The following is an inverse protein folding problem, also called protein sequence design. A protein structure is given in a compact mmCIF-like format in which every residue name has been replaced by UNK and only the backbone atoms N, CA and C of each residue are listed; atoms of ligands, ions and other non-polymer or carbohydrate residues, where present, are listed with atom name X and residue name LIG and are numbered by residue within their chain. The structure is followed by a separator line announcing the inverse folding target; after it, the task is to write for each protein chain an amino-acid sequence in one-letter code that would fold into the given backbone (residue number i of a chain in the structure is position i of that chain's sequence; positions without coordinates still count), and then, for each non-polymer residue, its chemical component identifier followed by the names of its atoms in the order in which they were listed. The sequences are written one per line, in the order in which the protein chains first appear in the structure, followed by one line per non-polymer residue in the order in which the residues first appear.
data_IF_890921194663
#
_entry.id   IF_890921194663
#
_cell.length_a   1.000
_cell.length_b   1.000
_cell.length_c   1.000
_cell.angle_alpha   90.00
_cell.angle_beta   90.00
_cell.angle_gamma   90.00
#
_symmetry.space_group_name_H-M   'P 1'
#
loop_
_entity.id
_entity.type
_entity.pdbx_description
1 polymer ?
#
# COMPACT_ATOMS: atom_id res chain seq x y z
N UNK A 1 4.80 -7.14 4.91
CA UNK A 1 4.41 -6.46 6.11
C UNK A 1 3.32 -7.22 7.41
N UNK A 2 2.63 -7.37 6.97
CA UNK A 2 1.48 -7.76 7.63
C UNK A 2 2.07 -8.74 8.60
N UNK A 3 2.77 -9.82 7.86
CA UNK A 3 3.16 -11.14 8.79
C UNK A 3 3.96 -10.46 9.81
N UNK A 4 4.87 -9.53 9.89
CA UNK A 4 5.85 -9.17 11.00
C UNK A 4 4.80 -8.75 12.15
N UNK A 5 4.34 -7.57 11.59
CA UNK A 5 3.22 -6.85 13.07
C UNK A 5 2.28 -8.09 13.38
N UNK A 6 1.93 -9.35 12.51
CA UNK A 6 1.16 -10.15 13.40
C UNK A 6 1.95 -10.96 14.53
N UNK A 7 2.94 -11.68 14.24
CA UNK A 7 4.72 -12.01 14.90
C UNK A 7 4.79 -11.22 16.27
N UNK A 8 5.01 -9.81 15.98
CA UNK A 8 4.88 -8.65 17.01
C UNK A 8 4.02 -8.90 17.89
N UNK A 9 2.19 -8.72 17.53
CA UNK A 9 1.65 -8.59 17.80
C UNK A 9 1.23 -9.88 18.67
N UNK A 10 1.63 -11.22 18.58
CA UNK A 10 1.83 -12.29 19.40
C UNK A 10 2.30 -12.29 20.77
N UNK A 11 3.27 -11.34 20.64
CA UNK A 11 4.53 -11.48 21.88
C UNK A 11 3.80 -10.54 22.37
N UNK A 12 2.55 -10.99 23.38
CA UNK A 12 2.21 -9.77 24.54
C UNK A 12 2.65 -8.83 25.02
N UNK A 13 4.22 -9.24 25.26
CA UNK A 13 4.70 -7.90 26.52
C UNK A 13 5.41 -7.23 25.45
N UNK A 14 5.76 -7.55 24.07
CA UNK A 14 5.98 -6.01 23.21
C UNK A 14 5.59 -4.95 23.06
N UNK A 15 3.54 -5.19 22.74
CA UNK A 15 2.57 -4.61 23.27
C UNK A 15 2.67 -3.79 24.21
N UNK A 16 2.90 -3.96 25.49
CA UNK A 16 2.54 -3.87 26.69
C UNK A 16 3.73 -3.04 26.71
N UNK A 17 4.77 -2.56 26.38
CA UNK A 17 6.17 -1.83 26.42
C UNK A 17 5.53 -0.20 26.17
N UNK A 18 5.76 0.72 27.00
CA UNK A 18 5.62 2.05 27.12
C UNK A 18 6.32 2.77 25.49
N UNK A 19 5.55 3.59 24.57
CA UNK A 19 6.68 3.76 23.20
C UNK A 19 6.55 2.62 22.12
N UNK A 20 6.14 0.81 22.17
CA UNK A 20 6.09 0.51 21.26
C UNK A 20 5.54 1.09 19.83
N UNK A 21 4.42 1.36 19.98
CA UNK A 21 3.52 1.41 18.66
C UNK A 21 4.49 3.19 18.35
N UNK A 22 4.94 3.98 19.00
CA UNK A 22 5.79 5.28 18.72
C UNK A 22 6.93 4.21 18.00
N UNK A 23 8.21 3.45 18.26
CA UNK A 23 8.84 2.72 17.46
C UNK A 23 8.15 2.07 16.39
N UNK A 24 7.13 1.87 16.36
CA UNK A 24 6.61 0.97 15.15
C UNK A 24 6.33 1.60 13.92
N UNK A 25 6.07 2.36 14.06
CA UNK A 25 5.59 3.85 13.35
C UNK A 25 6.88 4.65 13.05
N UNK A 26 7.40 4.93 13.39
CA UNK A 26 8.99 5.47 13.14
C UNK A 26 10.21 4.23 12.55
N UNK A 27 10.16 3.25 12.91
CA UNK A 27 11.08 2.27 12.04
C UNK A 27 10.18 2.02 10.58
N UNK A 28 8.26 2.33 10.47
CA UNK A 28 7.95 2.10 9.24
C UNK A 28 8.21 2.95 8.01
N UNK A 29 7.97 4.71 8.88
CA UNK A 29 8.32 5.72 7.97
C UNK A 29 9.74 5.38 7.80
N UNK A 30 10.51 5.32 8.46
CA UNK A 30 12.25 5.13 8.36
C UNK A 30 12.51 4.10 7.16
N UNK A 31 11.81 3.13 6.90
CA UNK A 31 11.85 2.12 5.61
C UNK A 31 11.13 2.82 4.89
N UNK A 32 10.31 3.36 4.07
CA UNK A 32 9.37 3.83 3.16
C UNK A 32 10.18 5.40 3.12
N UNK A 33 10.10 5.96 3.41
CA UNK A 33 10.39 7.61 2.91
C UNK A 33 11.69 7.88 2.06
N UNK A 34 13.00 7.34 2.62
CA UNK A 34 14.43 7.29 1.42
C UNK A 34 14.05 6.55 0.01
N UNK A 35 13.16 5.77 0.53
CA UNK A 35 12.51 5.08 -1.40
C UNK A 35 11.62 6.07 -2.19
N UNK A 36 11.07 6.80 -1.06
CA UNK A 36 10.23 7.86 -2.24
C UNK A 36 11.28 8.83 -2.28
N UNK A 37 11.68 9.28 -1.31
CA UNK A 37 12.75 10.62 -1.46
C UNK A 37 13.64 9.99 -3.07
N UNK A 38 14.27 8.89 -2.97
CA UNK A 38 14.53 8.40 -3.86
C UNK A 38 13.91 8.52 -5.35
N UNK A 39 12.27 8.08 -5.46
CA UNK A 39 12.19 8.12 -6.93
C UNK A 39 11.21 9.24 -7.45
N UNK A 40 11.40 10.08 -6.39
CA UNK A 40 11.23 11.69 -6.62
C UNK A 40 11.99 12.20 -7.45
N UNK A 41 13.24 12.19 -6.82
CA UNK A 41 14.56 12.63 -6.89
C UNK A 41 15.13 12.19 -8.65
N UNK A 42 14.83 11.05 -8.49
CA UNK A 42 14.96 10.63 -10.01
C UNK A 42 14.12 11.19 -10.56
N UNK A 43 12.86 10.50 -10.87
CA UNK A 43 11.48 10.75 -11.40
C UNK A 43 11.52 12.71 -12.25
N UNK A 44 11.52 13.00 -11.25
CA UNK A 44 11.06 14.86 -11.23
C UNK A 44 12.03 15.05 -12.65
N UNK A 45 13.87 14.94 -12.71
CA UNK A 45 14.60 15.30 -13.60
C UNK A 45 14.44 14.42 -14.76
N UNK A 46 14.60 13.06 -14.45
CA UNK A 46 15.23 12.31 -15.59
C UNK A 46 13.92 12.03 -15.96
N UNK A 47 12.71 11.99 -15.69
CA UNK A 47 11.65 11.47 -16.39
C UNK A 47 11.34 12.24 -18.06
N UNK A 48 11.38 13.67 -17.43
CA UNK A 48 11.05 14.70 -18.66
C UNK A 48 11.50 14.28 -19.97
N UNK A 49 12.59 13.59 -19.59
CA UNK A 49 13.60 14.08 -20.97
C UNK A 49 13.28 12.42 -21.91
N UNK A 50 12.71 11.07 -20.73
CA UNK A 50 13.13 9.84 -21.72
C UNK A 50 11.78 9.92 -22.62
N UNK A 51 10.68 10.88 -23.18
CA UNK A 51 9.85 10.71 -24.01
C UNK A 51 9.54 11.80 -25.06
N UNK A 52 8.94 11.46 -26.34
CA UNK A 52 8.88 12.41 -26.98
C UNK A 52 7.66 11.91 -27.97
N UNK A 53 6.72 12.79 -28.26
CA UNK A 53 5.28 12.26 -28.60
C UNK A 53 3.91 13.16 -28.77
N UNK A 54 3.08 13.40 -29.78
CA UNK A 54 1.99 14.38 -29.56
C UNK A 54 1.32 15.08 -28.29
N UNK A 55 1.29 13.89 -27.08
CA UNK A 55 0.55 13.78 -26.07
C UNK A 55 1.89 14.34 -24.65
N UNK A 56 2.74 14.04 -24.96
CA UNK A 56 4.03 13.71 -24.16
C UNK A 56 3.90 15.17 -23.20
N UNK A 57 3.86 16.09 -23.32
CA UNK A 57 3.72 17.32 -22.34
C UNK A 57 2.33 16.99 -21.48
N UNK A 58 1.27 17.20 -22.23
CA UNK A 58 0.32 16.70 -21.83
C UNK A 58 -0.09 15.75 -20.89
N UNK A 59 0.72 14.40 -20.64
CA UNK A 59 0.56 13.33 -19.47
C UNK A 59 1.58 13.53 -18.65
N UNK A 60 2.93 14.05 -19.23
CA UNK A 60 3.99 14.93 -18.23
C UNK A 60 3.61 15.38 -17.05
N UNK A 61 2.98 17.05 -17.55
CA UNK A 61 1.98 17.83 -17.09
C UNK A 61 0.84 17.18 -15.62
N UNK A 62 0.33 16.27 -16.23
CA UNK A 62 -0.75 15.66 -15.26
C UNK A 62 -0.06 14.97 -14.02
N UNK A 63 1.25 14.41 -14.51
CA UNK A 63 1.64 13.32 -13.25
C UNK A 63 2.85 13.99 -12.94
N UNK A 64 2.93 15.16 -12.86
CA UNK A 64 4.52 15.59 -12.16
C UNK A 64 3.96 17.18 -11.75
N UNK A 65 2.53 17.51 -11.60
CA UNK A 65 1.73 18.37 -10.77
C UNK A 65 1.72 18.94 -9.93
N UNK A 66 2.44 20.19 -9.41
CA UNK A 66 2.75 19.99 -8.05
C UNK A 66 4.27 19.55 -7.23
N UNK A 67 4.83 18.33 -8.09
CA UNK A 67 6.22 18.35 -7.86
C UNK A 67 6.88 19.07 -7.25
N UNK A 68 6.97 20.24 -8.07
CA UNK A 68 8.52 21.46 -7.46
C UNK A 68 7.68 21.99 -6.19
N UNK A 69 6.64 21.85 -5.74
CA UNK A 69 6.58 22.37 -4.55
C UNK A 69 5.97 21.47 -3.09
N UNK A 70 5.72 20.76 -3.44
CA UNK A 70 4.70 20.03 -2.36
C UNK A 70 5.15 18.39 -2.30
N UNK A 71 6.31 18.09 -3.50
CA UNK A 71 7.28 16.77 -2.93
C UNK A 71 7.41 16.49 -1.73
N UNK A 72 7.71 17.41 -0.95
CA UNK A 72 7.72 17.00 0.59
C UNK A 72 6.84 15.98 1.38
N UNK A 73 5.26 16.64 1.14
CA UNK A 73 4.41 15.87 1.83
C UNK A 73 3.91 14.34 0.93
N UNK A 74 4.94 13.77 0.38
CA UNK A 74 4.98 12.75 0.03
C UNK A 74 5.96 11.86 0.96
N UNK A 75 7.03 12.55 1.62
CA UNK A 75 7.99 12.01 3.01
C UNK A 75 7.16 12.24 3.88
N UNK A 76 6.57 12.74 4.23
CA UNK A 76 5.40 12.98 5.29
C UNK A 76 4.26 11.97 5.16
N UNK A 77 4.06 11.27 4.58
CA UNK A 77 2.55 10.38 4.34
C UNK A 77 1.66 11.52 4.80
N UNK A 78 1.30 12.62 3.72
CA UNK A 78 0.20 13.06 4.15
C UNK A 78 -0.01 13.84 3.10
N UNK A 79 0.21 13.81 1.73
CA UNK A 79 -0.08 14.07 0.36
C UNK A 79 -0.99 14.14 -0.06
N UNK A 80 -2.25 12.87 0.24
CA UNK A 80 -3.44 12.50 0.23
C UNK A 80 -4.48 13.49 1.35
N UNK A 81 -3.93 14.31 1.57
CA UNK A 81 -4.99 15.86 2.24
C UNK A 81 -4.97 17.46 0.88
N UNK A 82 -3.73 17.19 0.08
CA UNK A 82 -3.62 18.37 -0.93
C UNK A 82 -5.00 17.84 -1.79
N UNK A 83 -5.06 18.83 -2.57
CA UNK A 83 -6.44 18.20 -3.86
C UNK A 83 -5.54 17.68 -4.74
N UNK A 84 -6.21 17.02 -5.57
CA UNK A 84 -5.78 16.40 -6.91
C UNK A 84 -4.41 16.43 -6.87
N UNK A 85 -5.03 17.89 -7.94
CA UNK A 85 -4.01 19.00 -9.23
C UNK A 85 -2.57 19.20 -8.16
N UNK A 86 -2.40 19.37 -7.30
CA UNK A 86 -1.57 19.83 -5.95
C UNK A 86 -0.67 18.61 -5.54
N UNK A 87 -1.03 17.51 -5.84
CA UNK A 87 -0.42 16.20 -5.35
C UNK A 87 0.85 15.90 -6.37
N UNK A 88 2.04 16.04 -5.59
CA UNK A 88 2.91 15.34 -6.29
C UNK A 88 3.44 13.68 -6.80
N UNK A 89 2.95 13.43 -7.65
CA UNK A 89 2.69 11.63 -8.16
C UNK A 89 1.20 11.08 -7.39
N UNK A 90 0.08 11.83 -8.19
CA UNK A 90 -1.06 11.41 -7.69
C UNK A 90 -1.22 9.59 -6.66
N UNK A 91 -0.77 8.62 -7.86
CA UNK A 91 -0.59 7.55 -7.33
C UNK A 91 0.20 7.52 -5.90
N UNK A 92 0.88 7.78 -5.11
CA UNK A 92 1.44 8.16 -3.79
C UNK A 92 0.90 7.94 -2.96
N UNK A 93 -0.69 8.52 -2.87
CA UNK A 93 -1.66 9.13 -1.99
C UNK A 93 -2.24 7.22 -1.66
N UNK A 94 -1.90 6.44 -1.74
CA UNK A 94 -2.23 4.97 -1.72
C UNK A 94 -1.05 4.69 -0.07
N UNK A 95 0.13 5.01 -0.40
CA UNK A 95 1.16 4.91 0.95
C UNK A 95 0.63 5.80 2.12
N UNK A 96 0.33 7.04 1.37
CA UNK A 96 0.03 7.97 2.40
C UNK A 96 -1.35 7.43 3.75
N UNK A 97 -2.35 6.85 2.87
CA UNK A 97 -3.67 5.88 3.39
C UNK A 97 -2.63 4.88 3.63
N UNK A 98 -2.20 4.37 3.64
CA UNK A 98 -1.38 2.93 4.04
C UNK A 98 -1.04 3.55 5.75
N UNK A 99 -0.02 4.69 5.60
CA UNK A 99 0.44 5.05 6.54
C UNK A 99 -0.51 5.41 8.09
N UNK A 100 -1.75 6.57 7.35
CA UNK A 100 -2.52 6.69 8.44
C UNK A 100 -3.28 5.50 8.81
N UNK A 101 -4.08 4.51 7.63
CA UNK A 101 -4.45 3.77 8.58
C UNK A 101 -3.79 2.49 9.42
N UNK A 102 -2.43 2.77 9.43
CA UNK A 102 -1.67 1.75 10.37
C UNK A 102 -1.57 3.26 11.59
N UNK A 103 -1.36 4.36 11.96
CA UNK A 103 -2.20 5.13 12.89
C UNK A 103 -3.13 4.89 13.54
N UNK A 104 -4.32 4.94 12.57
CA UNK A 104 -5.80 4.21 13.07
C UNK A 104 -5.48 2.89 13.97
N UNK A 105 -4.76 1.64 13.39
CA UNK A 105 -5.06 0.52 13.62
C UNK A 105 -4.02 0.39 15.09
N UNK A 106 -2.72 1.45 15.50
CA UNK A 106 -2.30 1.24 16.27
C UNK A 106 -3.18 1.68 17.74
N UNK A 107 -4.43 2.61 17.55
CA UNK A 107 -5.05 2.99 18.64
C UNK A 107 -6.56 2.23 18.80
N UNK A 108 -6.93 1.16 17.74
CA UNK A 108 -7.90 0.80 17.36
C UNK A 108 -7.46 -1.02 18.22
N UNK A 109 -6.25 -1.58 17.99
CA UNK A 109 -5.80 -2.53 18.18
C UNK A 109 -5.96 -2.64 19.81
N UNK A 110 -5.48 -1.85 20.59
CA UNK A 110 -5.09 -1.73 22.27
C UNK A 110 -6.64 -1.81 22.93
N UNK A 111 -7.04 -0.95 22.10
CA UNK A 111 -8.75 -1.03 22.68
C UNK A 111 -9.55 -2.05 22.48
N UNK A 112 -9.65 -2.93 21.13
CA UNK A 112 -9.86 -4.01 21.09
C UNK A 112 -9.36 -5.15 21.61
N UNK A 113 -8.11 -5.44 22.08
CA UNK A 113 -7.22 -6.03 23.24
C UNK A 113 -8.01 -5.53 24.92
N UNK A 114 -8.00 -4.78 25.14
CA UNK A 114 -8.26 -4.61 26.90
C UNK A 114 -9.62 -4.45 26.81
N UNK A 115 -10.73 -4.38 25.89
CA UNK A 115 -12.01 -3.61 26.08
C UNK A 115 -12.67 -4.09 24.46
N UNK A 116 -12.85 -6.05 24.03
CA UNK A 116 -13.04 -6.14 22.80
C UNK A 116 -14.52 -5.42 22.10
N UNK A 117 -15.77 -5.44 23.23
CA UNK A 117 -17.08 -4.70 23.04
C UNK A 117 -16.50 -3.45 22.74
N UNK A 118 -16.40 -2.46 23.07
CA UNK A 118 -15.78 -1.41 22.83
C UNK A 118 -14.87 -0.82 21.32
N UNK A 119 -14.01 -1.92 21.45
CA UNK A 119 -13.18 -1.95 19.75
C UNK A 119 -14.04 -2.14 18.96
N UNK A 120 -15.60 -3.52 19.15
CA UNK A 120 -16.20 -3.72 17.76
C UNK A 120 -16.99 -2.59 17.20
N UNK A 121 -17.55 -2.28 18.35
CA UNK A 121 -17.89 -1.17 18.58
C UNK A 121 -18.03 0.01 18.11
N UNK A 122 -16.53 0.71 17.84
CA UNK A 122 -15.70 1.78 17.39
C UNK A 122 -15.65 1.56 15.58
N UNK A 123 -14.88 -0.13 15.75
CA UNK A 123 -14.67 -0.50 13.93
C UNK A 123 -15.93 -0.29 13.13
N UNK A 124 -17.60 -0.51 13.78
CA UNK A 124 -18.98 -0.80 13.39
C UNK A 124 -18.96 0.50 13.21
N UNK A 125 -18.98 1.42 13.94
CA UNK A 125 -19.28 3.10 13.57
C UNK A 125 -18.38 3.66 12.27
N UNK A 126 -16.98 3.39 12.57
CA UNK A 126 -16.40 4.22 11.30
C UNK A 126 -16.20 3.38 10.29
N UNK A 127 -16.92 2.17 9.89
CA UNK A 127 -17.15 1.51 8.78
C UNK A 127 -18.57 2.51 8.31
N UNK A 128 -19.72 2.46 9.13
CA UNK A 128 -21.04 2.66 9.21
C UNK A 128 -21.17 4.33 8.48
N UNK A 129 -20.26 5.40 9.43
CA UNK A 129 -19.87 6.42 9.09
C UNK A 129 -18.89 6.86 7.82
N UNK A 130 -18.09 5.75 7.33
CA UNK A 130 -17.66 5.74 5.87
C UNK A 130 -18.60 5.75 4.58
N UNK A 131 -19.40 4.34 5.34
CA UNK A 131 -20.52 4.49 4.23
C UNK A 131 -21.38 5.60 3.89
N UNK A 132 -22.30 5.77 5.11
CA UNK A 132 -23.23 7.18 4.86
C UNK A 132 -22.50 8.23 4.31
N UNK A 133 -20.89 8.70 4.61
CA UNK A 133 -20.64 10.19 4.11
C UNK A 133 -20.12 9.34 2.91
N UNK A 134 -19.93 8.34 2.51
CA UNK A 134 -19.74 8.07 1.11
C UNK A 134 -20.96 8.75 0.35
N UNK A 135 -21.98 7.59 0.63
CA UNK A 135 -23.53 7.90 0.11
C UNK A 135 -23.57 8.86 0.67
N UNK A 136 -23.57 9.76 1.36
CA UNK A 136 -24.33 11.88 1.44
C UNK A 136 -23.50 12.47 0.15
N UNK A 137 -21.97 12.22 0.08
CA UNK A 137 -21.29 13.21 -0.73
C UNK A 137 -22.05 12.89 -2.05
N UNK A 138 -21.87 11.30 -2.80
CA UNK A 138 -22.39 11.07 -3.86
C UNK A 138 -23.79 11.53 -4.17
N UNK A 139 -24.88 11.48 -3.47
CA UNK A 139 -26.33 12.42 -3.63
C UNK A 139 -25.42 13.85 -4.04
N UNK A 140 -25.33 14.76 -3.17
CA UNK A 140 -24.86 16.14 -2.92
C UNK A 140 -24.03 16.71 -3.60
N UNK A 141 -23.01 15.80 -4.41
CA UNK A 141 -22.35 16.43 -5.43
C UNK A 141 -22.56 15.67 -7.06
N UNK A 142 -23.05 14.65 -7.14
CA UNK A 142 -23.99 14.44 -8.69
C UNK A 142 -22.81 13.20 -8.92
N UNK A 143 -21.99 12.65 -7.66
CA UNK A 143 -21.16 11.63 -8.08
C UNK A 143 -21.01 10.32 -8.91
N UNK A 144 -20.68 10.21 -9.55
CA UNK A 144 -20.54 8.64 -10.46
C UNK A 144 -19.62 7.59 -9.96
N UNK A 145 -20.09 6.42 -10.01
CA UNK A 145 -19.55 5.11 -9.39
C UNK A 145 -18.05 4.71 -9.40
N UNK A 146 -17.61 5.55 -9.98
CA UNK A 146 -16.18 5.62 -9.77
C UNK A 146 -16.07 6.46 -10.95
N UNK A 147 -14.32 7.00 -10.58
CA UNK A 147 -13.78 8.57 -10.95
C UNK A 147 -13.36 7.97 -12.93
N UNK A 148 -13.64 7.05 -13.39
CA UNK A 148 -13.57 6.73 -14.54
C UNK A 148 -14.36 7.29 -15.86
N UNK A 149 -15.72 7.08 -14.93
CA UNK A 149 -17.32 7.31 -15.46
C UNK A 149 -17.31 8.78 -14.75
N UNK A 150 -16.99 9.49 -13.79
CA UNK A 150 -17.54 11.12 -14.02
C UNK A 150 -17.37 11.65 -15.09
N UNK A 151 -16.42 11.67 -16.29
CA UNK A 151 -15.71 12.86 -17.18
C UNK A 151 -16.61 12.43 -18.19
N UNK A 152 -17.92 11.35 -18.50
CA UNK A 152 -18.04 11.10 -19.86
C UNK A 152 -19.50 11.99 -20.08
N UNK A 153 -19.16 13.04 -20.93
CA UNK A 153 -20.15 14.10 -20.59
C UNK A 153 -21.63 13.56 -21.82
N UNK A 154 -22.55 13.95 -22.28
CA UNK A 154 -23.66 13.61 -22.45
C UNK A 154 -24.25 13.11 -24.15
N UNK A 155 -24.33 12.00 -23.92
CA UNK A 155 -24.98 11.58 -25.86
C UNK A 155 -24.69 10.17 -26.29
N UNK A 156 -24.33 9.41 -24.96
CA UNK A 156 -23.75 8.01 -25.80
C UNK A 156 -23.76 6.45 -24.62
N UNK A 157 -24.39 6.86 -23.66
CA UNK A 157 -24.38 6.28 -22.68
C UNK A 157 -25.28 6.48 -21.25
N UNK A 158 -26.80 5.94 -21.01
CA UNK A 158 -27.49 6.21 -19.59
C UNK A 158 -26.53 6.24 -18.11
N UNK A 159 -26.42 6.72 -18.25
CA UNK A 159 -25.34 6.91 -16.69
C UNK A 159 -26.11 6.44 -15.60
N UNK A 160 -25.79 5.12 -14.79
CA UNK A 160 -26.41 4.98 -13.94
C UNK A 160 -27.31 5.87 -12.74
N UNK A 161 -28.34 5.93 -12.79
CA UNK A 161 -29.04 7.33 -11.48
C UNK A 161 -27.78 6.91 -10.48
N UNK A 162 -28.24 8.31 -9.64
CA UNK A 162 -27.30 8.66 -8.79
C UNK A 162 -27.30 7.95 -7.74
N UNK A 163 -28.12 7.89 -6.98
CA UNK A 163 -28.85 6.74 -6.27
C UNK A 163 -28.13 5.13 -6.21
N UNK A 164 -28.38 4.83 -7.69
CA UNK A 164 -27.35 3.81 -7.91
C UNK A 164 -25.53 4.03 -8.02
N UNK A 165 -25.62 4.55 -8.00
CA UNK A 165 -24.41 4.95 -8.11
C UNK A 165 -23.66 4.79 -6.11
N UNK A 166 -24.86 5.99 -5.64
CA UNK A 166 -24.68 6.16 -4.23
C UNK A 166 -24.27 4.87 -3.54
N UNK A 167 -25.41 3.92 -3.83
CA UNK A 167 -25.51 2.26 -3.56
C UNK A 167 -24.12 1.88 -3.57
N UNK A 168 -23.75 2.01 -5.20
CA UNK A 168 -22.31 0.77 -5.26
C UNK A 168 -21.24 1.96 -4.97
N UNK A 169 -21.38 3.09 -4.49
CA UNK A 169 -20.18 3.64 -3.65
C UNK A 169 -19.40 3.22 -2.45
N UNK A 170 -20.75 3.07 -1.68
CA UNK A 170 -20.74 3.18 -0.91
C UNK A 170 -20.72 1.77 0.23
N UNK A 171 -21.46 0.27 -0.67
CA UNK A 171 -21.17 -0.92 -0.26
C UNK A 171 -19.95 -1.47 -1.07
N UNK A 172 -19.66 -1.42 -2.68
CA UNK A 172 -19.18 -2.66 -3.08
C UNK A 172 -17.07 -2.50 -2.33
N UNK A 173 -16.61 -1.03 -1.61
CA UNK A 173 -15.39 -1.42 -1.11
C UNK A 173 -15.69 -1.62 0.10
N UNK A 174 -16.64 -2.09 0.74
CA UNK A 174 -16.72 -2.91 2.26
C UNK A 174 -17.17 -4.31 1.78
N UNK A 175 -17.87 -4.67 0.69
CA UNK A 175 -18.32 -6.30 0.50
C UNK A 175 -16.85 -7.22 0.21
N UNK A 176 -15.77 -5.81 -1.18
CA UNK A 176 -14.59 -6.62 -0.92
C UNK A 176 -13.93 -6.64 -0.58
N UNK A 177 -13.79 -5.74 0.51
CA UNK A 177 -12.48 -5.98 2.16
C UNK A 177 -13.31 -7.02 2.79
N UNK A 178 -14.67 -7.09 3.22
CA UNK A 178 -15.06 -8.36 3.71
C UNK A 178 -14.86 -9.29 3.29
N UNK A 179 -14.72 -9.70 2.09
CA UNK A 179 -14.61 -10.87 1.49
C UNK A 179 -13.24 -11.22 1.45
N UNK A 180 -12.08 -10.28 0.97
CA UNK A 180 -10.47 -10.23 1.25
C UNK A 180 -10.20 -10.95 2.87
N UNK A 181 -11.00 -10.52 4.03
CA UNK A 181 -10.82 -10.24 5.33
C UNK A 181 -11.58 -12.37 5.41
N UNK A 182 -12.59 -12.06 5.17
CA UNK A 182 -12.99 -13.45 5.35
C UNK A 182 -12.03 -14.54 4.78
N UNK A 183 -11.82 -14.20 4.08
CA UNK A 183 -11.04 -15.42 2.73
C UNK A 183 -9.31 -15.81 3.64
N UNK A 184 -8.84 -14.15 4.18
CA UNK A 184 -7.94 -14.09 5.09
C UNK A 184 -8.27 -15.50 6.17
N UNK A 185 -9.07 -15.15 7.41
CA UNK A 185 -9.22 -15.43 8.16
C UNK A 185 -9.54 -17.10 7.96
N UNK A 186 -10.50 -17.50 6.93
CA UNK A 186 -10.55 -19.00 6.71
C UNK A 186 -8.98 -19.29 6.37
N UNK A 187 -8.55 -19.17 5.71
CA UNK A 187 -6.71 -19.58 5.37
C UNK A 187 -6.32 -19.37 7.38
N UNK A 188 -6.11 -18.28 7.89
CA UNK A 188 -5.49 -18.54 9.01
C UNK A 188 -5.91 -19.59 10.19
N UNK A 189 -7.40 -19.75 9.76
CA UNK A 189 -7.90 -20.82 11.03
C UNK A 189 -7.57 -22.09 10.58
N UNK A 190 -7.14 -21.91 9.31
CA UNK A 190 -6.83 -23.64 8.86
C UNK A 190 -8.19 -23.94 7.90
N UNK A 191 -8.95 -23.19 7.71
CA UNK A 191 -10.30 -23.77 7.25
C UNK A 191 -10.31 -23.42 5.65
N UNK A 192 -9.07 -23.02 4.96
CA UNK A 192 -9.15 -22.48 3.79
C UNK A 192 -9.06 -23.28 2.48
N UNK A 193 -8.56 -24.78 2.90
CA UNK A 193 -8.88 -25.72 1.65
C UNK A 193 -7.83 -25.35 0.73
N UNK A 194 -7.85 -25.55 -0.04
CA UNK A 194 -7.40 -25.36 -1.82
C UNK A 194 -6.97 -24.37 -2.03
N UNK A 195 -7.41 -23.21 -0.90
CA UNK A 195 -7.60 -21.40 -1.32
C UNK A 195 -5.93 -21.36 -0.50
N UNK A 196 -5.63 -21.97 0.32
CA UNK A 196 -4.57 -21.92 1.43
C UNK A 196 -3.29 -22.50 0.34
N UNK A 197 -3.33 -23.70 -0.08
CA UNK A 197 -2.92 -24.12 -0.76
C UNK A 197 -2.16 -23.34 -1.75
N UNK A 198 -3.08 -22.48 -2.80
CA UNK A 198 -2.74 -21.68 -3.51
C UNK A 198 -1.86 -20.39 -3.00
N UNK A 199 -2.54 -19.61 -2.27
CA UNK A 199 -1.91 -18.32 -1.65
C UNK A 199 -0.64 -18.74 -0.81
N UNK A 200 -0.42 -19.85 -0.22
CA UNK A 200 0.57 -20.25 0.07
C UNK A 200 1.90 -20.71 -0.73
N UNK A 201 1.69 -20.54 -1.87
CA UNK A 201 2.96 -21.05 -2.82
C UNK A 201 3.80 -20.54 -3.17
N UNK A 202 5.12 -20.72 -3.24
CA UNK A 202 6.13 -20.57 -3.14
C UNK A 202 6.59 -19.46 -4.50
N UNK A 203 5.94 -19.83 -5.30
CA UNK A 203 5.90 -18.80 -6.39
C UNK A 203 5.66 -17.23 -6.58
N UNK A 204 4.84 -17.00 -5.47
CA UNK A 204 3.97 -15.38 -5.28
C UNK A 204 5.15 -14.85 -4.38
N UNK A 205 6.10 -15.34 -4.06
CA UNK A 205 7.49 -14.76 -2.95
C UNK A 205 8.08 -13.88 -3.71
N UNK A 206 8.48 -13.89 -4.95
CA UNK A 206 9.50 -13.32 -5.85
C UNK A 206 8.33 -11.67 -6.28
N UNK A 207 6.98 -12.17 -6.46
CA UNK A 207 6.24 -10.94 -6.92
C UNK A 207 5.72 -10.29 -6.07
N UNK A 208 5.82 -10.95 -4.74
CA UNK A 208 4.83 -9.87 -3.11
C UNK A 208 5.99 -9.43 -2.95
N UNK A 209 7.81 -9.35 -3.73
CA UNK A 209 8.50 -8.75 -2.94
C UNK A 209 8.65 -7.40 -4.13
N UNK A 210 8.29 -7.70 -5.38
CA UNK A 210 8.31 -6.91 -5.97
C UNK A 210 7.47 -5.38 -6.11
N UNK A 211 5.67 -6.27 -5.64
CA UNK A 211 4.47 -5.32 -5.46
C UNK A 211 5.02 -3.52 -5.24
N UNK A 212 5.61 -3.39 -3.69
CA UNK A 212 6.21 -1.92 -3.47
C UNK A 212 6.75 -0.95 -5.10
N UNK A 213 7.78 -1.74 -5.83
CA UNK A 213 8.27 -1.54 -6.73
C UNK A 213 7.66 -0.98 -7.88
N UNK A 214 6.67 -2.19 -8.45
CA UNK A 214 5.44 -2.05 -9.27
C UNK A 214 4.73 -1.41 -9.42
N UNK A 215 4.41 -0.64 -7.93
CA UNK A 215 3.53 0.21 -7.80
C UNK A 215 3.59 1.79 -8.34
N UNK A 216 5.18 1.48 -7.91
CA UNK A 216 5.66 3.07 -8.00
C UNK A 216 5.88 3.22 -9.38
N UNK A 217 6.55 2.47 -10.15
CA UNK A 217 7.11 2.33 -11.56
C UNK A 217 5.57 2.16 -12.57
N UNK A 218 4.28 1.26 -12.30
CA UNK A 218 3.76 1.24 -13.17
C UNK A 218 2.97 2.58 -13.76
N UNK A 219 2.53 3.64 -13.04
CA UNK A 219 2.11 4.75 -13.07
C UNK A 219 3.04 5.35 -14.50
N UNK A 220 4.54 5.17 -14.18
CA UNK A 220 5.59 5.90 -15.10
C UNK A 220 5.29 5.27 -16.36
N UNK A 221 5.40 3.88 -16.73
CA UNK A 221 4.93 3.32 -17.48
C UNK A 221 3.60 3.36 -18.64
N UNK A 222 3.30 4.32 -17.78
CA UNK A 222 1.30 4.16 -18.21
C UNK A 222 1.49 5.62 -18.95
N UNK A 223 2.24 6.55 -17.97
CA UNK A 223 2.62 7.45 -18.36
C UNK A 223 3.43 7.87 -19.92
N UNK A 224 4.40 7.25 -20.13
CA UNK A 224 5.34 6.83 -21.00
C UNK A 224 4.49 6.05 -21.87
N UNK A 225 3.92 5.24 -22.14
CA UNK A 225 3.27 4.78 -23.11
C UNK A 225 2.35 5.77 -23.72
N UNK A 226 1.69 6.28 -22.79
CA UNK A 226 0.27 7.25 -23.35
C UNK A 226 1.28 8.36 -24.12
N UNK A 227 1.75 8.78 -23.68
CA UNK A 227 2.58 10.24 -23.84
C UNK A 227 3.52 10.16 -25.36
N UNK A 228 3.97 8.59 -25.43
CA UNK A 228 4.87 8.97 -26.51
C UNK A 228 3.55 8.13 -27.80
N UNK A 229 2.73 7.81 -27.51
CA UNK A 229 1.56 7.78 -28.63
C UNK A 229 1.19 8.57 -29.64
N UNK A 230 1.03 7.94 -31.13
CA UNK A 230 0.82 9.19 -31.99
C UNK A 230 -0.45 8.99 -32.63
N UNK A 231 -1.23 7.68 -32.48
CA UNK A 231 -2.76 7.78 -32.59
C UNK A 231 -3.62 7.41 -31.86
N UNK A 232 -4.69 7.45 -32.14
CA UNK A 232 -5.87 7.43 -30.95
C UNK A 232 -6.25 6.07 -31.22
N UNK A 233 -6.73 5.14 -29.99
CA UNK A 233 -7.14 3.49 -30.04
C UNK A 233 -8.87 3.88 -29.74
N UNK A 234 -9.63 2.69 -30.57
CA UNK A 234 -10.62 2.72 -30.35
C UNK A 234 -10.72 1.78 -29.04
N UNK A 235 -11.72 2.37 -28.20
CA UNK A 235 -12.46 1.76 -26.89
C UNK A 235 -12.59 0.82 -27.35
N UNK A 236 -12.47 -0.66 -27.92
CA UNK A 236 -12.61 -2.06 -27.97
C UNK A 236 -12.09 -2.94 -26.88
N UNK A 237 -12.96 -3.81 -26.47
CA UNK A 237 -12.65 -4.95 -24.89
C UNK A 237 -11.40 -5.61 -25.76
N UNK A 238 -10.76 -5.81 -27.44
CA UNK A 238 -10.07 -6.53 -27.56
C UNK A 238 -8.73 -5.40 -27.85
N UNK A 239 -8.71 -4.52 -28.15
CA UNK A 239 -7.39 -3.27 -28.02
C UNK A 239 -7.11 -2.83 -26.51
N UNK A 240 -7.98 -2.90 -25.81
CA UNK A 240 -7.78 -3.05 -24.37
C UNK A 240 -7.46 -3.78 -23.45
N UNK A 241 -7.76 -5.16 -23.96
CA UNK A 241 -7.25 -6.40 -23.19
C UNK A 241 -5.53 -6.32 -23.70
N UNK A 242 -4.80 -5.71 -24.78
CA UNK A 242 -3.89 -5.82 -25.56
C UNK A 242 -3.03 -5.12 -24.49
N UNK A 243 -3.34 -3.25 -24.65
CA UNK A 243 -3.02 -2.70 -23.70
C UNK A 243 -2.75 -2.81 -22.17
N UNK A 244 -3.71 -3.67 -21.31
CA UNK A 244 -3.69 -4.02 -20.33
C UNK A 244 -2.34 -4.94 -20.02
N UNK A 245 -2.44 -6.07 -20.88
CA UNK A 245 -1.12 -6.89 -21.12
C UNK A 245 0.41 -6.08 -21.26
N UNK A 246 0.27 -5.18 -22.46
CA UNK A 246 1.46 -4.77 -22.36
C UNK A 246 2.01 -3.57 -21.49
N UNK A 247 0.90 -2.96 -20.53
CA UNK A 247 1.20 -1.72 -19.51
C UNK A 247 1.68 -3.31 -17.73
N UNK A 248 0.69 -4.28 -18.20
CA UNK A 248 1.24 -5.37 -16.97
C UNK A 248 2.76 -5.72 -17.39
N UNK A 249 3.08 -6.24 -18.81
CA UNK A 249 4.71 -6.84 -18.90
C UNK A 249 5.81 -6.02 -18.32
N UNK A 250 5.43 -4.82 -18.94
CA UNK A 250 6.43 -3.36 -19.20
C UNK A 250 6.50 -2.89 -17.38
N UNK A 251 5.36 -2.79 -16.92
CA UNK A 251 5.94 -2.29 -15.34
C UNK A 251 6.45 -3.70 -14.50
N UNK A 252 6.24 -4.84 -14.83
CA UNK A 252 7.17 -6.04 -13.89
C UNK A 252 8.45 -6.07 -14.48
N UNK A 253 8.76 -5.83 -15.85
CA UNK A 253 10.15 -5.65 -16.40
C UNK A 253 10.80 -4.78 -15.30
N UNK A 254 10.05 -3.43 -15.81
CA UNK A 254 10.53 -1.84 -14.99
C UNK A 254 11.29 -2.04 -13.07
N UNK A 255 9.72 -2.41 -12.85
CA UNK A 255 9.77 -2.99 -11.37
C UNK A 255 11.27 -3.71 -11.22
N UNK A 256 11.48 -4.64 -12.04
CA UNK A 256 12.41 -5.74 -11.41
C UNK A 256 13.84 -5.10 -11.57
N UNK A 257 13.59 -4.23 -12.67
CA UNK A 257 14.88 -2.90 -12.94
C UNK A 257 15.57 -2.17 -11.93
N UNK A 258 14.22 -1.39 -11.08
CA UNK A 258 14.13 -0.80 -9.97
C UNK A 258 14.52 -1.41 -8.80
N UNK A 259 13.84 -2.37 -8.85
CA UNK A 259 14.08 -3.39 -7.34
C UNK A 259 15.50 -3.67 -6.93
N UNK A 260 16.14 -4.16 -8.49
CA UNK A 260 17.68 -4.59 -8.24
C UNK A 260 18.81 -3.32 -8.10
N UNK A 261 18.37 -2.31 -9.19
CA UNK A 261 18.83 -1.11 -9.10
C UNK A 261 19.41 -0.17 -7.66
N UNK A 262 17.76 -0.18 -7.26
CA UNK A 262 18.06 0.84 -6.11
C UNK A 262 17.40 0.48 -4.85
N UNK A 263 16.31 -0.04 -4.84
CA UNK A 263 15.69 -0.35 -3.66
C UNK A 263 16.30 -1.74 -2.94
N UNK A 264 16.77 -2.60 -3.19
CA UNK A 264 17.29 -3.56 -2.86
C UNK A 264 18.78 -2.92 -2.27
N UNK A 265 19.90 -2.65 -2.89
CA UNK A 265 21.02 -1.48 -2.10
C UNK A 265 20.46 -0.60 -1.21
N UNK A 266 19.10 -0.05 -1.25
CA UNK A 266 19.30 0.95 -0.52
C UNK A 266 18.83 0.20 1.27
N UNK A 267 18.24 -0.75 0.70
CA UNK A 267 17.74 -2.02 2.03
C UNK A 267 19.11 -2.08 2.94
N UNK A 268 19.97 -2.81 2.04
CA UNK A 268 21.07 -3.03 2.35
C UNK A 268 22.14 -2.44 2.91
N UNK A 269 22.06 -1.07 2.45
CA UNK A 269 23.06 0.19 3.38
C UNK A 269 22.00 0.68 4.43
N UNK A 270 20.99 0.78 4.63
CA UNK A 270 20.18 0.88 5.52
C UNK A 270 20.35 0.05 6.94
N UNK A 271 20.47 -1.12 6.62
CA UNK A 271 20.50 -2.35 6.90
C UNK A 271 22.34 -2.61 7.90
N UNK A 272 23.27 -1.95 7.18
CA UNK A 272 24.73 -1.82 7.20
C UNK A 272 24.76 -0.32 8.49
N UNK A 273 23.98 0.20 8.20
CA UNK A 273 23.91 1.41 8.93
C UNK A 273 23.43 1.47 10.46
N UNK A 274 22.09 0.57 10.54
CA UNK A 274 21.57 0.21 11.58
C UNK A 274 22.73 -0.63 12.41
N UNK A 275 23.48 -1.49 12.17
CA UNK A 275 24.19 -2.50 12.55
C UNK A 275 25.59 -2.09 12.70
N UNK A 276 26.17 -0.60 11.84
CA UNK A 276 26.84 -0.09 12.71
C UNK A 276 26.27 1.03 13.94
N UNK A 277 25.61 1.48 13.81
CA UNK A 277 25.11 2.06 14.95
C UNK A 277 24.80 1.64 16.16
N UNK A 278 24.29 0.55 16.16
CA UNK A 278 23.93 -0.69 17.54
C UNK A 278 25.47 -1.28 17.53
N UNK A 279 26.35 -1.19 17.12
CA UNK A 279 27.63 -1.86 17.60
C UNK A 279 28.45 -0.38 18.37
N UNK A 280 28.15 0.75 18.21
CA UNK A 280 28.45 1.87 18.84
C UNK A 280 27.48 2.09 20.00
N UNK A 281 26.72 1.75 20.31
CA UNK A 281 25.71 1.85 21.49
C UNK A 281 26.34 1.06 22.78
N UNK A 282 26.63 2.20 23.73
CA UNK A 282 26.87 1.42 24.97
C UNK A 282 25.71 0.64 25.90
N UNK A 283 26.22 -0.40 26.36
CA UNK A 283 25.47 -1.40 26.53
C UNK A 283 24.76 -1.09 28.21
N UNK A 284 25.74 0.02 29.16
CA UNK A 284 24.75 0.35 30.25
C UNK A 284 24.13 1.50 30.01
N UNK A 285 23.42 1.80 28.84
CA UNK A 285 22.66 3.12 28.94
C UNK A 285 21.06 2.47 28.30
N UNK A 286 21.59 0.77 28.35
CA UNK A 286 20.03 -0.30 27.61
C UNK A 286 19.55 -0.60 28.90
N UNK A 287 20.12 -1.32 30.03
CA UNK A 287 19.55 -1.99 31.34
C UNK A 287 17.89 -1.02 31.29
N UNK A 288 17.06 -1.93 31.35
CA UNK A 288 15.69 -1.21 31.79
C UNK A 288 15.76 -1.45 32.84
N UNK A 289 14.88 -0.99 33.99
CA UNK A 289 14.74 -1.33 35.22
C UNK A 289 13.05 -2.39 35.05
N UNK A 290 13.07 -2.49 34.13
CA UNK A 290 12.08 -4.00 33.93
C UNK A 290 12.42 -4.94 31.99
N UNK A 291 13.33 -5.96 32.71
CA UNK A 291 13.60 -6.79 30.96
C UNK A 291 13.00 -6.62 30.47
N UNK A 292 12.94 -5.58 29.06
CA UNK A 292 11.96 -6.18 28.02
C UNK A 292 13.00 -6.81 27.04
N UNK A 293 12.30 -8.09 26.18
CA UNK A 293 13.03 -9.08 25.69
C UNK A 293 14.00 -8.21 24.58
N UNK A 294 15.21 -8.92 24.17
CA UNK A 294 15.72 -7.67 23.19
C UNK A 294 15.37 -9.13 21.92
N UNK A 295 14.59 -8.43 20.88
CA UNK A 295 14.23 -8.27 19.83
C UNK A 295 15.73 -8.81 18.92
N UNK A 296 16.09 -10.46 18.84
CA UNK A 296 17.21 -10.24 18.15
C UNK A 296 17.10 -10.79 17.26
N UNK A 297 18.33 -10.80 15.91
CA UNK A 297 18.37 -10.88 14.49
C UNK A 297 18.02 -12.53 14.06
N UNK A 298 16.74 -13.08 14.64
CA UNK A 298 17.32 -14.55 14.08
C UNK A 298 15.92 -14.69 13.07
N UNK A 299 16.03 -12.76 11.73
CA UNK A 299 15.59 -13.22 10.79
C UNK A 299 15.78 -13.91 9.50
N UNK A 300 17.42 -13.77 9.18
CA UNK A 300 17.92 -14.14 8.32
C UNK A 300 18.55 -15.80 7.76
N UNK A 301 18.19 -16.88 8.76
CA UNK A 301 18.81 -17.99 8.48
C UNK A 301 17.81 -19.49 9.09
N UNK A 302 17.32 -19.15 9.53
CA UNK A 302 16.40 -20.81 9.75
C UNK A 302 14.83 -21.30 10.30
N UNK A 303 13.83 -20.58 9.58
CA UNK A 303 12.62 -20.54 9.70
C UNK A 303 11.86 -21.36 8.21
N UNK A 304 12.79 -22.28 7.43
CA UNK A 304 11.76 -23.14 6.46
C UNK A 304 11.81 -24.40 6.81
N UNK A 305 12.12 -24.86 8.23
CA UNK A 305 12.19 -25.95 8.84
C UNK A 305 11.42 -26.47 10.47
N UNK A 306 9.99 -25.67 10.40
CA UNK A 306 9.99 -25.86 11.95
C UNK A 306 8.55 -26.36 11.54
N UNK A 307 8.07 -28.10 11.54
CA UNK A 307 6.94 -28.81 11.54
C UNK A 307 5.92 -28.49 12.68
N UNK A 308 5.99 -27.92 13.70
CA UNK A 308 4.91 -27.36 14.68
C UNK A 308 3.75 -27.01 14.23
N UNK A 309 3.22 -26.83 12.80
CA UNK A 309 1.75 -26.80 12.58
C UNK A 309 1.05 -28.11 11.86
N UNK A 310 1.48 -29.25 12.73
CA UNK A 310 0.96 -30.45 12.19
C UNK A 310 0.29 -31.31 13.51
N UNK A 311 0.95 -30.85 15.15
CA UNK A 311 0.39 -31.96 16.26
C UNK A 311 -0.27 -31.18 17.33
N UNK A 312 -1.29 -30.12 16.67
CA UNK A 312 -2.62 -30.10 18.02
C UNK A 312 -3.78 -29.93 17.18
N UNK A 313 -3.81 -31.70 16.60
CA UNK A 313 -5.35 -32.13 16.71
C UNK A 313 -5.90 -33.85 17.28
N UNK A 314 -5.11 -34.31 18.10
CA UNK A 314 -6.12 -35.60 18.25
C UNK A 314 -6.01 -35.64 20.08
N UNK A 315 -6.85 -36.39 20.29
CA UNK A 315 -7.71 -37.48 19.77
C UNK A 315 -9.09 -36.54 19.31
#
# INVERSE_FOLDING_TARGET
MTYVTIKTLRDQKAVQTRGFFLRYLMHRIARLAPLMVLATLLVVPLFPQSGQGPTWELELNKFLSGCSRNWWWNVLHINNFLGRKEQCMEHTWLFALTMQCTIVAVIVIPVLYHRPAAGRLLVLMAILASMALTFALTLLFDLGPTWMLREYRPGGLELPSTDVSAVYGAFSRILWATALSWMTVACASGHGGWLNNLLSFKCWLPLSRLLYSLYIVSPLVIVYSNGVREHAYYLSYDAMSYVLLHHFVLSLLAATAFSLSLELPLIKMAALVSRHWESKRDPKLDEPAIAVPRIGRHWLDKDFENPAFVKENKP
#
